data_IF_693958157469
#
_entry.id   IF_693958157469
#
_cell.length_a   1.000
_cell.length_b   1.000
_cell.length_c   1.000
_cell.angle_alpha   90.00
_cell.angle_beta   90.00
_cell.angle_gamma   90.00
#
_symmetry.space_group_name_H-M   'P 1'
#
loop_
_entity.id
_entity.type
_entity.pdbx_description
1 polymer ?
#
# COMPACT_ATOMS: atom_id res chain seq x y z
N UNK A 1 -1.72 -11.87 56.89
CA UNK A 1 -0.85 -11.76 56.20
C UNK A 1 0.10 -10.78 55.68
N UNK A 2 1.47 -11.38 56.01
CA UNK A 2 2.63 -10.60 56.08
C UNK A 2 2.58 -9.49 54.69
N UNK A 3 3.71 -8.68 54.93
CA UNK A 3 4.55 -7.63 54.08
C UNK A 3 4.84 -8.51 53.10
N UNK A 4 5.60 -9.58 53.84
CA UNK A 4 6.47 -10.31 52.51
C UNK A 4 5.71 -11.37 52.12
N UNK A 5 4.11 -11.28 51.97
CA UNK A 5 3.44 -12.73 51.31
C UNK A 5 3.33 -12.09 50.28
N UNK A 6 2.71 -10.42 51.02
CA UNK A 6 2.17 -9.68 49.63
C UNK A 6 3.18 -8.79 48.53
N UNK A 7 4.58 -9.31 48.89
CA UNK A 7 5.18 -8.68 47.83
C UNK A 7 5.71 -9.95 47.30
N UNK A 8 5.74 -11.40 47.68
CA UNK A 8 5.64 -12.39 46.80
C UNK A 8 4.86 -12.81 46.24
N UNK A 9 3.47 -12.10 46.22
CA UNK A 9 2.48 -12.14 45.10
C UNK A 9 2.18 -11.21 44.25
N UNK A 10 3.18 -9.79 44.23
CA UNK A 10 3.44 -8.79 43.20
C UNK A 10 4.31 -9.46 42.44
N UNK A 11 5.32 -10.30 42.85
CA UNK A 11 6.32 -10.55 42.35
C UNK A 11 6.20 -11.38 41.22
N UNK A 12 5.13 -12.90 41.95
CA UNK A 12 4.75 -13.89 40.67
C UNK A 12 3.77 -12.80 39.47
N UNK A 13 3.04 -11.97 39.95
CA UNK A 13 2.29 -11.24 39.11
C UNK A 13 3.21 -10.11 38.13
N UNK A 14 4.22 -9.61 38.16
CA UNK A 14 5.13 -9.27 37.68
C UNK A 14 5.99 -10.33 36.27
N UNK A 15 6.44 -11.71 36.94
CA UNK A 15 7.00 -12.96 36.23
C UNK A 15 5.52 -12.92 35.25
N UNK A 16 4.68 -13.58 36.02
CA UNK A 16 3.33 -13.83 34.50
C UNK A 16 3.31 -12.50 33.23
N UNK A 17 3.33 -11.76 33.79
CA UNK A 17 3.17 -10.14 33.10
C UNK A 17 4.49 -9.99 32.00
N UNK A 18 5.71 -10.48 32.26
CA UNK A 18 6.80 -10.77 31.79
C UNK A 18 6.65 -11.62 31.02
N UNK A 19 6.43 -12.61 31.07
CA UNK A 19 6.26 -14.00 30.46
C UNK A 19 5.48 -13.70 29.39
N UNK A 20 4.00 -13.26 29.60
CA UNK A 20 3.20 -13.09 28.55
C UNK A 20 3.51 -11.92 27.58
N UNK A 21 4.08 -10.60 27.90
CA UNK A 21 4.75 -9.40 27.23
C UNK A 21 5.42 -10.10 26.22
N UNK A 22 6.78 -11.11 26.51
CA UNK A 22 7.68 -11.64 25.73
C UNK A 22 6.90 -12.80 24.79
N UNK A 23 6.12 -13.60 25.02
CA UNK A 23 5.14 -14.22 23.94
C UNK A 23 4.69 -13.83 23.47
N UNK A 24 3.76 -12.40 23.53
CA UNK A 24 2.66 -11.45 22.76
C UNK A 24 3.56 -10.58 21.80
N UNK A 25 4.98 -10.41 22.79
CA UNK A 25 5.94 -9.46 21.95
C UNK A 25 5.97 -10.18 20.33
N UNK A 26 6.94 -11.44 20.91
CA UNK A 26 7.70 -12.23 19.33
C UNK A 26 6.52 -12.94 18.57
N UNK A 27 5.44 -13.08 18.81
CA UNK A 27 4.08 -13.03 18.12
C UNK A 27 3.95 -11.79 17.31
N UNK A 28 3.59 -10.92 17.75
CA UNK A 28 2.94 -9.69 17.31
C UNK A 28 4.50 -8.73 16.26
N UNK A 29 5.58 -9.26 16.64
CA UNK A 29 7.06 -8.94 16.06
C UNK A 29 7.06 -9.39 14.79
N UNK A 30 6.79 -11.00 14.63
CA UNK A 30 6.76 -11.82 13.57
C UNK A 30 5.59 -11.77 12.45
N UNK A 31 4.29 -11.31 13.26
CA UNK A 31 3.04 -11.42 12.31
C UNK A 31 3.64 -9.98 11.32
N UNK A 32 3.85 -8.71 12.32
CA UNK A 32 4.13 -7.55 11.89
C UNK A 32 5.26 -7.45 10.77
N UNK A 33 5.88 -8.09 10.85
CA UNK A 33 7.14 -8.61 9.41
C UNK A 33 6.63 -9.19 8.48
N UNK A 34 5.66 -10.00 8.46
CA UNK A 34 4.81 -10.61 7.31
C UNK A 34 3.80 -9.32 6.50
N UNK A 35 3.51 -8.99 7.71
CA UNK A 35 2.25 -7.64 7.17
C UNK A 35 3.08 -6.52 6.22
N UNK A 36 4.42 -6.18 7.35
CA UNK A 36 5.76 -5.10 6.73
C UNK A 36 6.29 -5.42 5.20
N UNK A 37 6.45 -6.84 4.91
CA UNK A 37 7.27 -7.42 3.75
C UNK A 37 6.03 -6.92 2.90
N UNK A 38 5.12 -7.72 3.10
CA UNK A 38 3.72 -7.63 2.21
C UNK A 38 3.37 -6.17 1.76
N UNK A 39 3.45 -4.93 2.86
CA UNK A 39 3.59 -3.39 2.45
C UNK A 39 4.32 -3.23 1.59
N UNK A 40 5.65 -3.37 2.20
CA UNK A 40 6.62 -2.96 1.40
C UNK A 40 6.83 -3.32 -0.59
N UNK A 41 6.75 -4.91 -0.82
CA UNK A 41 5.90 -4.87 -2.10
C UNK A 41 4.85 -4.31 -2.60
N UNK A 42 3.83 -3.99 -1.80
CA UNK A 42 3.01 -3.08 -1.79
C UNK A 42 3.45 -1.64 -2.40
N UNK A 43 4.41 -1.03 -1.60
CA UNK A 43 4.63 0.46 -1.63
C UNK A 43 6.00 0.51 -1.81
N UNK A 44 6.46 -0.32 -2.53
CA UNK A 44 7.52 -0.12 -4.04
C UNK A 44 6.68 0.12 -4.69
N UNK A 45 6.43 1.21 -5.20
CA UNK A 45 5.58 1.68 -6.64
C UNK A 45 6.45 1.27 -7.83
N UNK A 46 6.09 -0.23 -7.99
CA UNK A 46 6.59 -0.75 -9.30
C UNK A 46 5.83 -0.48 -10.12
N UNK A 47 6.15 0.70 -10.85
CA UNK A 47 5.96 1.38 -12.13
C UNK A 47 5.89 -0.11 -13.22
N UNK A 48 4.52 -0.67 -14.23
CA UNK A 48 4.92 -1.51 -14.79
C UNK A 48 5.89 -1.22 -16.05
N UNK A 49 7.18 -1.32 -15.24
CA UNK A 49 8.01 -0.11 -15.94
C UNK A 49 8.80 -1.41 -17.24
N UNK A 50 8.81 -0.61 -18.46
CA UNK A 50 9.28 -1.79 -19.49
C UNK A 50 10.93 -1.94 -18.87
N UNK A 51 11.42 -1.16 -18.06
CA UNK A 51 12.58 -1.10 -17.77
C UNK A 51 13.09 -2.02 -17.13
N UNK A 52 12.16 -2.25 -16.19
CA UNK A 52 12.06 -3.80 -15.24
C UNK A 52 12.46 -4.62 -16.49
N UNK A 53 12.44 -5.12 -17.40
CA UNK A 53 12.40 -6.13 -18.42
C UNK A 53 13.73 -6.29 -18.52
N UNK A 54 14.47 -5.14 -18.76
CA UNK A 54 15.54 -4.66 -19.87
C UNK A 54 16.97 -5.44 -18.68
N UNK A 55 16.35 -4.66 -17.16
CA UNK A 55 17.15 -4.93 -15.99
C UNK A 55 17.16 -6.80 -16.09
N UNK A 56 16.22 -7.31 -15.71
CA UNK A 56 16.52 -9.02 -15.63
C UNK A 56 16.65 -9.69 -17.26
N UNK A 57 16.75 -8.90 -18.31
CA UNK A 57 17.25 -9.54 -19.60
C UNK A 57 18.54 -9.59 -19.85
N UNK A 58 20.01 -9.47 -18.71
CA UNK A 58 21.20 -9.34 -18.86
C UNK A 58 21.94 -9.14 -19.99
N UNK A 59 21.09 -7.40 -20.56
CA UNK A 59 21.82 -7.33 -21.99
C UNK A 59 23.06 -7.31 -22.00
N UNK A 60 23.66 -7.67 -23.56
CA UNK A 60 25.04 -6.38 -23.98
C UNK A 60 24.50 -5.25 -24.23
N UNK A 61 25.67 -4.24 -23.83
CA UNK A 61 25.71 -2.30 -24.14
C UNK A 61 24.71 -2.72 -25.95
N UNK A 62 25.39 -3.17 -26.76
CA UNK A 62 24.96 -3.16 -28.24
C UNK A 62 23.25 -3.58 -27.73
N UNK A 63 22.36 -4.67 -27.21
CA UNK A 63 21.68 -4.98 -26.82
C UNK A 63 20.77 -3.53 -26.46
N UNK A 64 21.25 -3.38 -25.46
CA UNK A 64 20.58 -2.50 -24.26
C UNK A 64 20.29 -0.84 -25.19
N UNK A 65 21.11 -0.46 -26.09
CA UNK A 65 21.10 0.63 -26.97
C UNK A 65 19.79 0.41 -28.26
N UNK A 66 20.03 -0.79 -28.40
CA UNK A 66 18.77 -0.62 -29.23
C UNK A 66 17.15 -1.05 -28.90
N UNK A 67 17.07 -1.59 -27.63
CA UNK A 67 15.84 -2.37 -26.47
C UNK A 67 15.46 -0.87 -25.82
N UNK A 68 16.03 -0.23 -24.98
CA UNK A 68 15.45 1.02 -24.46
C UNK A 68 15.14 2.11 -25.57
N UNK A 69 15.25 2.27 -26.53
CA UNK A 69 14.03 3.05 -27.31
C UNK A 69 12.85 2.50 -27.40
N UNK A 70 12.46 1.33 -27.64
CA UNK A 70 11.37 0.51 -27.60
C UNK A 70 10.96 0.35 -26.49
N UNK A 71 11.48 0.36 -25.38
CA UNK A 71 11.09 0.17 -24.09
C UNK A 71 10.49 1.76 -23.34
N UNK A 72 10.97 2.53 -24.16
CA UNK A 72 10.76 3.68 -23.32
C UNK A 72 9.24 3.71 -24.63
N UNK A 73 9.50 3.96 -25.55
CA UNK A 73 7.99 4.15 -26.54
C UNK A 73 6.62 2.99 -26.00
N UNK A 74 7.36 2.08 -25.57
CA UNK A 74 5.79 1.04 -24.94
C UNK A 74 5.66 1.57 -23.24
N UNK A 75 6.59 2.45 -22.53
CA UNK A 75 6.22 2.82 -20.82
C UNK A 75 5.23 4.21 -21.29
N UNK A 76 5.52 4.87 -22.30
CA UNK A 76 5.06 6.24 -22.96
C UNK A 76 3.38 5.70 -23.41
N UNK A 77 3.18 4.94 -23.92
CA UNK A 77 2.13 4.53 -24.79
C UNK A 77 1.23 4.16 -23.35
N UNK A 78 1.79 3.00 -22.14
CA UNK A 78 1.08 2.80 -21.60
C UNK A 78 0.56 3.78 -20.35
N UNK A 79 1.60 4.76 -20.39
CA UNK A 79 1.40 6.00 -19.41
C UNK A 79 0.30 6.55 -20.35
N UNK A 80 0.03 6.96 -20.95
CA UNK A 80 -1.11 7.80 -21.78
C UNK A 80 -2.22 7.17 -21.88
N UNK A 81 -2.33 5.75 -22.01
CA UNK A 81 -3.61 5.07 -21.90
C UNK A 81 -3.94 5.02 -20.26
N UNK A 82 -3.47 5.04 -19.33
CA UNK A 82 -3.80 5.01 -17.82
C UNK A 82 -4.44 6.57 -17.82
N UNK A 83 -3.10 7.57 -17.84
CA UNK A 83 -4.02 8.80 -17.91
C UNK A 83 -5.22 9.24 -18.10
N UNK A 84 -5.57 8.50 -20.05
CA UNK A 84 -7.02 8.83 -19.95
C UNK A 84 -8.05 7.74 -19.31
N UNK A 85 -7.63 6.61 -19.00
CA UNK A 85 -8.53 5.68 -18.36
C UNK A 85 -8.73 6.02 -16.86
N UNK A 86 -7.68 6.99 -16.03
CA UNK A 86 -7.89 7.02 -14.50
C UNK A 86 -9.44 8.50 -14.54
N UNK A 87 -9.52 8.65 -15.67
CA UNK A 87 -10.16 10.30 -15.54
C UNK A 87 -11.57 9.13 -15.51
N UNK A 88 -11.85 8.00 -16.48
CA UNK A 88 -13.33 6.82 -16.36
C UNK A 88 -12.83 6.40 -14.66
N UNK A 89 -12.02 6.16 -14.10
CA UNK A 89 -12.46 5.65 -13.22
C UNK A 89 -12.92 6.32 -12.16
N UNK A 90 -12.34 7.27 -11.81
CA UNK A 90 -12.41 8.77 -10.99
C UNK A 90 -14.34 8.88 -11.21
N UNK A 91 -14.81 8.70 -12.27
CA UNK A 91 -16.55 8.83 -12.70
C UNK A 91 -16.91 7.81 -12.32
N UNK A 92 -16.13 6.46 -12.72
CA UNK A 92 -17.18 5.36 -11.58
C UNK A 92 -17.50 5.39 -10.47
N UNK A 93 -16.04 5.86 -9.84
CA UNK A 93 -16.06 5.73 -8.41
C UNK A 93 -16.70 6.73 -7.78
N UNK A 94 -16.83 7.96 -8.41
CA UNK A 94 -17.88 8.76 -8.25
C UNK A 94 -19.35 8.67 -8.18
N UNK A 95 -19.68 8.40 -9.27
CA UNK A 95 -20.79 7.45 -9.59
C UNK A 95 -21.31 6.54 -8.43
N UNK A 96 -20.51 5.60 -8.10
CA UNK A 96 -20.86 4.62 -7.11
C UNK A 96 -20.96 5.41 -5.69
N UNK A 97 -20.37 6.20 -5.69
CA UNK A 97 -20.10 7.19 -4.07
C UNK A 97 -21.76 7.47 -4.12
N UNK A 98 -22.54 8.35 -4.73
CA UNK A 98 -22.97 8.98 -5.29
C UNK A 98 -24.45 8.24 -5.00
N UNK A 99 -24.48 6.65 -5.93
CA UNK A 99 -25.89 5.98 -5.33
C UNK A 99 -25.47 5.01 -3.83
N UNK A 100 -24.62 5.29 -3.44
CA UNK A 100 -24.14 4.51 -2.02
C UNK A 100 -24.85 5.08 -0.65
N UNK A 101 -24.47 6.62 -1.10
CA UNK A 101 -24.37 7.68 0.11
C UNK A 101 -25.73 8.01 0.45
N UNK A 102 -26.70 7.93 -0.63
CA UNK A 102 -28.26 7.75 0.35
C UNK A 102 -28.87 6.89 0.58
N UNK A 103 -28.16 5.30 0.94
CA UNK A 103 -28.42 4.09 1.71
C UNK A 103 -27.75 4.45 3.12
N UNK A 104 -26.74 4.93 3.14
CA UNK A 104 -25.74 5.00 4.36
C UNK A 104 -26.16 5.76 5.17
N UNK A 105 -26.04 5.22 6.93
CA UNK A 105 -25.61 6.75 7.91
C UNK A 105 -24.30 8.08 7.81
N UNK A 106 -24.56 8.61 8.43
CA UNK A 106 -23.67 9.93 8.05
C UNK A 106 -22.10 9.49 8.16
N UNK A 107 -21.72 8.25 9.15
CA UNK A 107 -20.90 8.41 9.92
C UNK A 107 -20.12 7.29 8.82
N UNK A 108 -21.32 6.75 8.25
CA UNK A 108 -20.62 5.32 7.09
C UNK A 108 -20.64 6.42 5.50
N UNK A 109 -21.08 6.98 5.39
CA UNK A 109 -20.53 7.84 4.44
C UNK A 109 -19.40 8.77 4.24
N UNK A 110 -19.57 9.54 5.59
CA UNK A 110 -17.89 9.70 5.75
C UNK A 110 -16.91 9.27 5.98
N UNK A 111 -16.74 7.66 6.03
CA UNK A 111 -15.77 6.41 5.83
C UNK A 111 -15.83 6.13 4.50
N UNK A 112 -17.10 6.05 3.95
CA UNK A 112 -17.04 5.94 2.10
C UNK A 112 -16.21 7.01 1.45
N UNK A 113 -16.32 8.23 1.83
CA UNK A 113 -15.81 9.04 1.27
C UNK A 113 -14.12 8.92 1.32
N UNK A 114 -13.46 8.45 2.45
CA UNK A 114 -12.10 8.37 2.50
C UNK A 114 -11.52 7.20 2.03
N UNK A 115 -12.62 6.29 1.80
CA UNK A 115 -11.99 4.92 1.19
C UNK A 115 -11.68 5.18 -0.40
N UNK A 116 -12.87 6.14 -0.69
CA UNK A 116 -13.34 6.78 -2.45
C UNK A 116 -11.74 7.54 -2.73
N UNK A 117 -11.35 8.32 -1.38
CA UNK A 117 -10.42 9.28 -2.07
C UNK A 117 -9.17 8.56 -1.54
N UNK A 118 -8.47 7.49 -0.91
CA UNK A 118 -7.40 6.93 -0.78
C UNK A 118 -7.46 5.65 -1.59
N UNK A 119 -8.33 5.07 -2.40
CA UNK A 119 -8.25 4.86 -3.67
C UNK A 119 -7.96 5.79 -4.61
N UNK A 120 -8.67 6.56 -5.14
CA UNK A 120 -7.95 7.14 -6.35
C UNK A 120 -6.55 8.19 -6.20
N UNK A 121 -6.38 8.19 -4.91
CA UNK A 121 -4.63 8.61 -4.70
C UNK A 121 -3.77 7.07 -5.11
N UNK A 122 -4.03 6.29 -4.56
CA UNK A 122 -3.33 5.28 -4.90
C UNK A 122 -3.55 5.04 -6.08
N UNK A 123 -4.55 4.99 -6.90
CA UNK A 123 -4.29 4.64 -8.02
C UNK A 123 -3.58 5.34 -9.12
N UNK A 124 -3.22 6.78 -8.65
CA UNK A 124 -2.49 8.32 -9.20
C UNK A 124 -0.98 7.86 -8.86
N UNK A 125 -0.56 7.44 -7.51
CA UNK A 125 0.22 6.56 -7.44
C UNK A 125 1.13 5.66 -8.33
N UNK A 126 -0.05 4.02 -7.86
CA UNK A 126 -0.09 3.18 -8.83
C UNK A 126 0.73 3.13 -10.41
N UNK A 127 -0.11 4.25 -11.34
CA UNK A 127 0.39 4.62 -12.48
C UNK A 127 1.18 5.57 -12.66
N UNK A 128 1.72 5.93 -11.62
CA UNK A 128 3.06 7.30 -11.90
C UNK A 128 2.55 8.34 -13.14
N UNK A 129 1.09 8.61 -12.76
CA UNK A 129 0.86 9.58 -13.94
C UNK A 129 1.38 10.54 -13.20
N UNK A 130 2.23 11.74 -13.57
CA UNK A 130 2.25 13.06 -13.24
C UNK A 130 1.07 13.45 -13.34
N UNK A 131 0.91 14.81 -11.80
CA UNK A 131 -0.62 15.44 -11.63
C UNK A 131 -0.38 16.09 -12.82
N UNK A 132 -1.36 16.12 -13.45
CA UNK A 132 -2.01 17.21 -14.44
C UNK A 132 -2.20 18.42 -13.94
N UNK A 133 -1.32 19.50 -14.78
CA UNK A 133 -0.41 20.66 -14.15
C UNK A 133 -2.06 21.28 -14.87
N UNK A 134 -2.50 21.90 -13.30
CA UNK A 134 -3.87 22.81 -13.49
C UNK A 134 -3.26 24.09 -14.14
N UNK A 135 -4.46 24.56 -15.01
CA UNK A 135 -3.85 26.03 -15.43
C UNK A 135 -3.79 26.92 -14.77
#
# INVERSE_FOLDING_TARGET
MNAIDRWKIVLTLIAIFVAGGVTGGLLTIRAGKYQMLRRSELRSGTSFSVDRWLANLRLTPEQDLKLRPIAQQADNELRNLYALNLREIDGILDRAEDRINPILQLDQQQRLRQMVEERKQYLVQWFNVPEPHLP
#
